data_IF_924618143911
#
_entry.id   IF_924618143911
#
_cell.length_a   1.000
_cell.length_b   1.000
_cell.length_c   1.000
_cell.angle_alpha   90.00
_cell.angle_beta   90.00
_cell.angle_gamma   90.00
#
_symmetry.space_group_name_H-M   'P 1'
#
loop_
_entity.id
_entity.type
_entity.pdbx_description
1 polymer ?
#
# COMPACT_ATOMS: atom_id res chain seq x y z
N UNK A 1 -4.02 13.18 -7.80
CA UNK A 1 -3.85 14.15 -6.42
C UNK A 1 -2.29 14.31 -6.39
N UNK A 2 -1.79 13.34 -5.94
CA UNK A 2 -0.49 13.44 -5.70
C UNK A 2 0.57 13.92 -6.55
N UNK A 3 0.38 12.98 -8.16
CA UNK A 3 1.44 13.60 -9.11
C UNK A 3 1.09 15.17 -9.13
N UNK A 4 0.08 15.44 -9.32
CA UNK A 4 -0.46 17.21 -9.22
C UNK A 4 0.39 17.76 -8.61
N UNK A 5 0.37 17.65 -6.88
CA UNK A 5 1.03 17.67 -5.87
C UNK A 5 2.55 18.03 -5.91
N UNK A 6 3.36 16.62 -6.48
CA UNK A 6 4.83 16.66 -6.98
C UNK A 6 4.95 17.91 -8.04
N UNK A 7 4.15 18.01 -8.92
CA UNK A 7 4.36 18.82 -10.45
C UNK A 7 4.19 20.54 -9.72
N UNK A 8 3.67 20.58 -8.75
CA UNK A 8 3.11 21.75 -7.84
C UNK A 8 4.49 22.45 -6.70
N UNK A 9 4.90 20.96 -6.52
CA UNK A 9 6.43 21.37 -5.95
C UNK A 9 7.42 21.68 -6.33
N UNK A 10 7.61 20.68 -7.65
CA UNK A 10 8.61 20.94 -8.68
C UNK A 10 8.78 22.55 -8.99
N UNK A 11 7.09 23.13 -9.04
CA UNK A 11 6.83 24.53 -9.93
C UNK A 11 7.46 25.62 -8.66
N UNK A 12 6.66 25.22 -7.33
CA UNK A 12 7.08 26.43 -6.64
C UNK A 12 8.36 26.63 -6.20
N UNK A 13 9.27 25.35 -6.15
CA UNK A 13 10.56 25.37 -6.01
C UNK A 13 11.90 25.25 -6.98
N UNK A 14 11.50 25.73 -8.07
CA UNK A 14 12.02 25.65 -9.31
C UNK A 14 13.09 24.50 -9.48
N UNK A 15 12.57 23.43 -9.03
CA UNK A 15 13.36 22.00 -8.93
C UNK A 15 13.43 21.68 -10.45
N UNK A 16 14.16 21.04 -11.06
CA UNK A 16 14.36 20.41 -12.70
C UNK A 16 14.30 19.07 -12.47
N UNK A 17 13.85 18.40 -13.67
CA UNK A 17 13.82 16.37 -13.26
C UNK A 17 14.94 16.24 -13.07
N UNK A 18 16.58 16.32 -13.36
CA UNK A 18 17.18 15.88 -13.32
C UNK A 18 18.20 15.96 -12.00
N UNK A 19 17.31 17.67 -10.84
CA UNK A 19 17.63 17.45 -9.36
C UNK A 19 16.98 16.70 -8.57
N UNK A 20 15.36 16.10 -9.11
CA UNK A 20 14.67 15.18 -8.38
C UNK A 20 15.19 13.74 -8.50
N UNK A 21 15.86 13.27 -9.23
CA UNK A 21 16.15 12.04 -9.79
C UNK A 21 17.97 11.40 -8.91
N UNK A 22 18.41 12.67 -8.72
CA UNK A 22 20.12 13.42 -8.06
C UNK A 22 19.47 13.49 -6.59
N UNK A 23 18.25 13.84 -6.07
CA UNK A 23 17.80 13.84 -4.77
C UNK A 23 17.78 12.55 -3.97
N UNK A 24 16.68 11.86 -5.05
CA UNK A 24 16.44 10.62 -4.69
C UNK A 24 17.55 9.52 -4.81
N UNK A 25 18.26 9.80 -6.14
CA UNK A 25 19.90 8.84 -5.32
C UNK A 25 20.48 8.53 -4.74
N UNK A 26 20.46 10.22 -3.93
CA UNK A 26 21.41 10.41 -2.94
C UNK A 26 21.13 10.11 -1.51
N UNK A 27 19.58 9.92 -1.37
CA UNK A 27 18.75 9.54 0.11
C UNK A 27 18.61 7.89 -0.18
N UNK A 28 18.97 7.30 -1.15
CA UNK A 28 19.30 5.54 -1.37
C UNK A 28 20.66 5.94 -1.05
N UNK A 29 21.59 6.11 -1.60
CA UNK A 29 22.92 6.23 -1.01
C UNK A 29 23.17 6.24 -0.01
N UNK A 30 22.67 7.29 0.68
CA UNK A 30 22.91 7.62 1.90
C UNK A 30 22.30 6.71 2.96
N UNK A 31 21.07 6.15 2.94
CA UNK A 31 20.14 4.86 3.50
C UNK A 31 20.73 4.18 3.43
N UNK A 32 21.60 3.52 2.04
CA UNK A 32 22.42 2.06 1.94
C UNK A 32 23.93 2.18 2.82
N UNK A 33 24.72 3.36 2.90
CA UNK A 33 25.79 3.85 3.48
C UNK A 33 25.90 3.81 5.35
N UNK A 34 25.41 2.47 5.91
CA UNK A 34 25.73 2.48 7.29
C UNK A 34 26.80 3.70 7.50
N UNK A 35 26.39 5.24 8.36
CA UNK A 35 27.37 6.38 8.83
C UNK A 35 28.01 5.42 9.81
N UNK A 36 29.69 4.95 9.66
CA UNK A 36 30.20 4.71 10.95
C UNK A 36 30.46 6.18 11.75
N UNK A 37 29.66 5.24 12.97
CA UNK A 37 30.05 6.76 14.05
C UNK A 37 31.62 7.25 14.33
N UNK A 38 30.83 8.60 14.07
CA UNK A 38 32.06 9.81 14.44
C UNK A 38 31.37 9.60 16.10
N UNK A 39 32.00 9.08 17.02
CA UNK A 39 31.58 9.22 18.42
C UNK A 39 31.97 10.87 18.85
N UNK A 40 31.60 11.95 18.05
CA UNK A 40 31.37 13.01 19.31
C UNK A 40 30.16 12.67 19.73
N UNK A 41 30.38 13.04 21.62
CA UNK A 41 28.80 13.55 22.03
C UNK A 41 27.84 14.32 21.81
N UNK A 42 28.27 15.23 21.23
CA UNK A 42 27.10 16.27 20.50
C UNK A 42 26.32 15.41 19.38
N UNK A 43 27.51 14.60 18.14
CA UNK A 43 26.47 14.18 17.35
C UNK A 43 25.39 13.08 17.69
N UNK A 44 25.70 11.95 18.46
CA UNK A 44 24.88 11.51 19.21
C UNK A 44 23.41 12.18 20.16
N UNK A 45 23.68 13.28 20.75
CA UNK A 45 22.50 13.84 21.57
C UNK A 45 21.69 14.47 20.16
N UNK A 46 22.94 14.63 18.79
CA UNK A 46 21.80 15.54 17.92
C UNK A 46 20.54 13.87 17.61
N UNK A 47 21.39 13.26 17.02
CA UNK A 47 20.61 11.91 16.84
C UNK A 47 19.30 11.86 17.14
N UNK A 48 19.76 11.47 18.82
CA UNK A 48 19.00 11.04 19.86
C UNK A 48 17.68 12.51 19.73
N UNK A 49 17.83 13.32 19.40
CA UNK A 49 16.96 15.10 19.52
C UNK A 49 16.09 14.46 18.08
N UNK A 50 16.65 13.98 17.02
CA UNK A 50 16.19 14.20 16.03
C UNK A 50 14.99 12.18 16.15
N UNK A 51 15.47 11.41 16.63
CA UNK A 51 14.66 10.17 16.95
C UNK A 51 13.42 10.28 17.49
N UNK A 52 13.56 11.24 18.68
CA UNK A 52 12.67 11.62 19.96
C UNK A 52 11.76 12.55 18.72
N UNK A 53 11.65 13.19 18.50
CA UNK A 53 11.35 14.49 17.50
C UNK A 53 9.76 13.68 16.51
N UNK A 54 10.77 12.65 15.53
CA UNK A 54 9.98 11.42 14.47
C UNK A 54 9.07 10.54 15.47
N UNK A 55 9.71 10.16 16.46
CA UNK A 55 8.91 9.37 17.24
C UNK A 55 7.42 9.87 17.61
N UNK A 56 7.59 11.39 17.94
CA UNK A 56 6.63 12.08 18.91
C UNK A 56 5.24 12.65 17.41
N UNK A 57 6.25 12.96 15.96
CA UNK A 57 5.17 13.12 15.33
C UNK A 57 4.46 11.84 14.52
N UNK A 58 5.01 10.78 14.18
CA UNK A 58 4.45 9.58 13.76
C UNK A 58 3.57 9.06 15.33
N UNK A 59 3.97 8.92 16.43
CA UNK A 59 2.60 8.73 17.03
C UNK A 59 1.29 9.94 17.28
N UNK A 60 1.79 11.03 16.89
CA UNK A 60 0.68 12.18 16.98
C UNK A 60 -0.25 11.94 15.50
N UNK A 61 0.59 11.69 14.78
CA UNK A 61 -0.55 11.18 13.35
C UNK A 61 -1.38 9.62 13.58
N UNK A 62 -0.52 8.83 14.42
CA UNK A 62 -1.39 7.49 14.52
C UNK A 62 -2.38 8.09 15.67
N UNK A 63 -2.53 8.90 16.62
CA UNK A 63 -3.32 9.53 17.75
C UNK A 63 -4.80 9.12 17.32
N UNK A 64 -5.22 9.41 16.19
CA UNK A 64 -7.08 9.33 15.69
C UNK A 64 -7.12 8.64 14.57
N UNK A 65 -6.25 7.07 14.63
CA UNK A 65 -6.78 5.80 14.06
C UNK A 65 -8.33 5.42 14.64
N UNK A 66 -9.27 5.21 13.35
CA UNK A 66 -10.78 4.94 13.30
C UNK A 66 -11.15 4.28 14.34
N UNK A 67 -10.48 3.36 14.48
CA UNK A 67 -10.77 1.92 15.49
C UNK A 67 -10.18 2.26 17.30
N UNK A 68 -9.41 3.27 17.44
CA UNK A 68 -9.08 3.10 19.03
C UNK A 68 -10.44 3.64 19.89
N UNK A 69 -9.89 2.87 21.04
CA UNK A 69 -10.99 3.26 22.19
C UNK A 69 -10.03 4.54 23.00
N UNK A 70 -11.29 5.18 24.04
CA UNK A 70 -10.96 6.13 24.50
C UNK A 70 -9.75 6.26 25.07
N UNK A 71 -9.28 4.62 25.88
CA UNK A 71 -8.56 4.36 26.60
C UNK A 71 -7.27 4.00 26.07
N UNK A 72 -6.90 3.83 24.73
CA UNK A 72 -5.92 3.66 23.52
C UNK A 72 -5.93 4.87 23.83
N UNK A 73 -6.37 5.82 23.17
CA UNK A 73 -6.20 7.12 22.92
C UNK A 73 -5.53 7.88 24.28
N UNK A 74 -6.28 7.59 24.85
CA UNK A 74 -5.24 8.39 26.33
C UNK A 74 -3.95 7.75 26.66
N UNK A 75 -3.74 6.40 26.21
CA UNK A 75 -2.11 5.62 26.66
C UNK A 75 -1.43 6.65 25.84
N UNK A 76 -1.90 6.46 24.40
CA UNK A 76 -0.68 7.28 22.97
C UNK A 76 -0.56 8.97 23.55
N UNK A 77 -1.95 9.39 24.12
CA UNK A 77 -1.53 10.50 24.91
C UNK A 77 -0.27 10.47 25.60
N UNK A 78 -0.44 9.91 26.95
CA UNK A 78 0.34 9.89 27.95
C UNK A 78 2.08 9.50 27.00
N UNK A 79 2.22 8.44 26.53
CA UNK A 79 3.27 8.60 25.75
C UNK A 79 3.86 9.47 24.77
N UNK A 80 2.92 10.21 24.44
CA UNK A 80 3.72 11.42 23.47
C UNK A 80 4.14 12.40 24.80
N UNK A 81 3.23 13.17 25.89
CA UNK A 81 3.70 13.64 26.95
C UNK A 81 4.85 13.17 27.67
N UNK A 82 5.35 11.66 27.55
CA UNK A 82 6.55 11.26 28.26
C UNK A 82 7.79 11.60 27.13
N UNK A 83 7.49 11.54 25.72
CA UNK A 83 8.46 11.79 24.94
C UNK A 83 8.75 13.06 24.61
N UNK A 84 7.64 13.82 24.81
CA UNK A 84 7.41 15.65 25.05
C UNK A 84 8.68 15.89 25.93
N UNK A 85 8.59 15.29 27.36
CA UNK A 85 9.72 15.80 28.72
C UNK A 85 10.95 15.25 28.25
N UNK A 86 11.17 14.10 27.65
CA UNK A 86 12.71 13.53 27.34
C UNK A 86 13.50 14.32 25.84
N UNK A 87 11.94 14.63 25.49
CA UNK A 87 12.74 16.13 24.37
C UNK A 87 13.33 16.69 24.85
N UNK A 88 12.92 18.00 25.86
CA UNK A 88 13.03 19.15 26.73
C UNK A 88 14.26 18.73 27.51
N UNK A 89 14.12 17.65 28.14
CA UNK A 89 15.97 17.31 28.70
C UNK A 89 16.83 17.03 28.09
N UNK A 90 16.34 16.40 26.79
CA UNK A 90 17.70 16.61 25.92
C UNK A 90 18.24 17.51 24.99
N UNK A 91 17.30 18.87 24.64
CA UNK A 91 17.27 19.85 24.13
C UNK A 91 17.92 20.72 25.20
N UNK A 92 17.80 20.94 26.64
CA UNK A 92 19.10 21.24 27.55
C UNK A 92 20.04 21.30 27.84
N UNK A 93 20.36 19.76 27.90
CA UNK A 93 22.00 19.08 27.51
C UNK A 93 22.63 19.48 26.22
N UNK A 94 21.53 19.52 25.33
CA UNK A 94 22.69 19.67 23.65
C UNK A 94 22.58 21.77 23.82
N UNK A 95 21.73 22.45 24.30
CA UNK A 95 22.01 24.01 24.49
C UNK A 95 22.88 24.49 25.72
N UNK A 96 23.55 23.59 26.57
CA UNK A 96 24.56 23.48 27.68
C UNK A 96 25.73 23.09 27.20
N UNK A 97 25.89 23.04 25.90
CA UNK A 97 27.42 22.48 25.50
C UNK A 97 28.11 23.51 24.91
N UNK A 98 29.07 23.57 25.40
CA UNK A 98 30.05 25.04 25.67
C UNK A 98 30.59 24.85 23.56
N UNK A 99 29.98 26.16 23.25
CA UNK A 99 30.66 26.75 21.64
C UNK A 99 29.19 26.42 20.53
N UNK A 100 27.85 26.35 21.31
CA UNK A 100 26.77 25.91 20.78
C UNK A 100 25.92 27.38 19.95
N UNK A 101 26.54 27.80 18.82
CA UNK A 101 26.12 29.13 18.80
C UNK A 101 24.58 29.70 18.26
N UNK A 102 23.67 28.59 17.68
CA UNK A 102 22.26 28.20 17.94
C UNK A 102 21.55 27.33 18.69
N UNK A 103 21.15 28.01 19.95
CA UNK A 103 20.28 27.58 21.20
C UNK A 103 18.72 26.92 20.11
N UNK A 104 18.21 25.97 20.98
CA UNK A 104 17.16 25.39 20.16
C UNK A 104 16.09 26.03 21.37
N UNK A 105 14.99 26.55 20.71
CA UNK A 105 14.17 26.33 21.62
C UNK A 105 13.06 25.57 22.06
N UNK A 106 13.48 25.03 23.36
CA UNK A 106 12.73 23.98 24.16
C UNK A 106 11.33 23.85 23.74
N UNK A 107 10.38 25.23 23.74
CA UNK A 107 8.99 24.66 23.82
C UNK A 107 8.53 25.12 22.33
N UNK A 108 9.06 25.91 21.47
CA UNK A 108 8.48 25.49 19.70
C UNK A 108 8.87 24.11 19.57
N UNK A 109 10.17 23.63 20.20
CA UNK A 109 10.51 21.89 19.63
C UNK A 109 9.51 20.86 19.93
N UNK A 110 9.21 21.31 21.21
CA UNK A 110 8.24 20.46 21.91
C UNK A 110 6.39 20.80 21.44
N UNK A 111 6.53 21.58 20.59
CA UNK A 111 5.29 22.21 19.94
C UNK A 111 4.85 21.57 18.78
N UNK A 112 6.09 20.57 18.51
CA UNK A 112 6.02 20.50 16.81
C UNK A 112 5.81 21.18 15.90
N UNK A 113 6.53 22.30 16.34
CA UNK A 113 6.01 23.49 15.06
C UNK A 113 7.47 23.21 14.03
N UNK A 114 7.53 24.19 13.16
CA UNK A 114 8.31 23.63 11.71
C UNK A 114 9.67 24.54 12.66
N UNK A 115 10.11 24.20 13.78
CA UNK A 115 11.51 24.39 14.29
C UNK A 115 12.75 23.92 13.48
N UNK A 116 13.20 25.21 12.91
CA UNK A 116 14.35 24.28 12.16
C UNK A 116 15.95 23.81 13.09
N UNK A 117 16.51 22.85 12.94
CA UNK A 117 17.44 22.38 14.18
C UNK A 117 18.55 23.09 13.37
N UNK A 118 19.80 23.79 14.52
CA UNK A 118 20.75 23.88 13.97
C UNK A 118 21.61 23.33 12.75
N UNK A 119 21.65 21.78 13.13
CA UNK A 119 22.58 21.06 12.56
C UNK A 119 21.51 20.28 11.22
N UNK A 120 20.90 20.95 11.01
CA UNK A 120 19.67 20.84 9.78
C UNK A 120 19.94 22.33 8.64
N UNK A 121 20.02 23.01 9.46
CA UNK A 121 20.72 24.52 8.44
C UNK A 121 22.56 24.22 7.99
N UNK A 122 22.88 23.45 8.60
CA UNK A 122 24.54 23.49 7.90
C UNK A 122 24.66 22.67 7.33
N UNK A 123 23.60 21.72 6.38
CA UNK A 123 23.76 21.09 5.27
C UNK A 123 23.05 21.78 4.04
N UNK A 124 24.35 21.87 3.26
CA UNK A 124 23.66 22.31 1.64
C UNK A 124 22.86 23.47 1.31
N UNK A 125 22.72 23.66 0.53
CA UNK A 125 22.26 24.98 -0.05
C UNK A 125 20.83 24.94 -0.42
N UNK A 126 20.30 23.88 -0.53
CA UNK A 126 18.51 23.26 -0.74
C UNK A 126 18.27 22.85 0.74
N UNK A 127 17.72 22.97 1.67
CA UNK A 127 16.90 22.87 3.03
C UNK A 127 16.65 21.20 2.88
N UNK A 128 17.39 20.52 3.24
CA UNK A 128 17.40 19.10 3.60
C UNK A 128 15.65 18.80 4.10
N UNK A 129 14.71 19.45 4.66
CA UNK A 129 13.28 19.59 5.09
C UNK A 129 12.75 19.49 2.95
N UNK A 130 13.43 20.46 2.29
CA UNK A 130 12.90 20.33 1.02
C UNK A 130 12.96 19.16 0.67
N UNK A 131 14.19 18.20 0.10
CA UNK A 131 14.84 17.33 -0.33
C UNK A 131 13.33 15.83 0.15
N UNK A 132 13.36 15.66 1.60
CA UNK A 132 12.91 15.13 2.19
C UNK A 132 11.16 15.62 1.73
N UNK A 133 10.67 16.42 1.92
CA UNK A 133 9.14 16.21 1.09
C UNK A 133 9.51 15.75 0.09
N UNK A 134 10.26 16.85 -0.64
CA UNK A 134 10.34 16.05 -2.28
C UNK A 134 10.42 14.37 -2.34
N UNK A 135 11.30 13.89 -1.55
CA UNK A 135 11.54 12.39 -1.76
C UNK A 135 10.41 11.77 -1.63
N UNK A 136 9.45 12.39 -0.06
CA UNK A 136 8.61 11.62 0.01
C UNK A 136 7.27 11.79 -0.63
N UNK A 137 6.94 12.69 -1.34
CA UNK A 137 6.04 12.94 -2.03
C UNK A 137 6.30 12.16 -3.70
N UNK A 138 7.71 11.97 -4.55
CA UNK A 138 8.34 10.81 -5.32
C UNK A 138 8.06 9.64 -4.90
N UNK A 139 8.41 8.87 -3.59
CA UNK A 139 7.73 7.75 -3.54
C UNK A 139 6.69 7.46 -3.18
N UNK A 140 5.70 8.10 -2.82
CA UNK A 140 4.06 8.19 -2.67
C UNK A 140 3.52 8.02 -4.38
N UNK A 141 4.08 9.18 -5.19
CA UNK A 141 4.16 8.70 -6.35
C UNK A 141 4.07 7.58 -6.98
N UNK A 142 4.88 6.88 -6.74
CA UNK A 142 6.00 5.77 -7.11
C UNK A 142 4.55 4.49 -6.61
N UNK A 143 4.31 4.59 -5.30
CA UNK A 143 3.44 3.65 -4.62
C UNK A 143 2.48 3.59 -5.34
N UNK A 144 1.68 4.90 -5.48
CA UNK A 144 0.33 4.68 -6.19
C UNK A 144 0.42 4.49 -7.46
N UNK A 145 1.89 4.73 -8.35
CA UNK A 145 1.85 3.39 -9.41
C UNK A 145 1.58 2.40 -9.53
N UNK A 146 2.47 1.89 -8.76
CA UNK A 146 2.45 0.32 -8.34
C UNK A 146 1.18 -0.13 -7.82
N UNK A 147 0.42 0.50 -7.01
CA UNK A 147 -0.89 0.15 -6.68
C UNK A 147 -1.86 -0.10 -7.53
N UNK A 148 -1.55 0.96 -8.51
CA UNK A 148 -2.41 0.87 -9.79
C UNK A 148 -2.48 0.06 -10.47
N UNK A 149 -1.14 -0.88 -10.65
CA UNK A 149 -0.86 -2.02 -11.62
C UNK A 149 -1.24 -3.61 -10.68
N UNK A 150 -1.19 -3.46 -9.66
CA UNK A 150 -1.81 -4.34 -8.66
C UNK A 150 -3.06 -4.22 -8.97
N UNK A 151 -4.25 -3.33 -9.00
CA UNK A 151 -5.47 -3.18 -8.87
C UNK A 151 -5.57 -3.97 -10.07
N UNK A 152 -5.23 -3.24 -11.24
CA UNK A 152 -5.33 -3.86 -12.35
C UNK A 152 -5.40 -5.27 -12.85
N UNK A 153 -4.19 -5.79 -12.22
CA UNK A 153 -4.29 -7.00 -12.30
C UNK A 153 -5.11 -7.90 -11.02
N UNK A 154 -5.36 -7.66 -10.55
CA UNK A 154 -6.40 -8.04 -9.51
C UNK A 154 -8.36 -8.20 -10.29
N UNK A 155 -8.35 -6.56 -11.40
CA UNK A 155 -9.55 -6.84 -11.87
C UNK A 155 -9.45 -7.81 -13.05
N UNK A 156 -8.30 -8.03 -13.56
CA UNK A 156 -8.36 -8.77 -15.17
C UNK A 156 -8.32 -10.00 -14.54
N UNK A 157 -7.88 -10.88 -13.44
CA UNK A 157 -7.87 -11.94 -13.08
C UNK A 157 -9.62 -12.42 -12.38
N UNK A 158 -10.12 -11.39 -11.92
CA UNK A 158 -11.61 -11.36 -11.51
C UNK A 158 -12.57 -11.09 -12.74
N UNK A 159 -11.91 -10.68 -13.91
CA UNK A 159 -12.73 -11.03 -14.71
C UNK A 159 -12.66 -12.12 -15.60
N UNK A 160 -11.52 -12.74 -16.28
CA UNK A 160 -11.01 -13.86 -16.25
C UNK A 160 -11.49 -15.03 -15.95
N UNK A 161 -11.42 -15.24 -14.45
CA UNK A 161 -12.41 -15.66 -13.37
C UNK A 161 -13.78 -15.94 -13.83
N UNK A 162 -14.45 -14.85 -13.90
CA UNK A 162 -16.07 -14.75 -14.48
C UNK A 162 -16.34 -15.04 -15.75
N UNK A 163 -15.24 -14.89 -16.93
CA UNK A 163 -15.45 -15.32 -18.14
C UNK A 163 -15.08 -17.16 -18.23
N UNK A 164 -14.53 -17.72 -17.87
CA UNK A 164 -13.83 -19.17 -17.32
C UNK A 164 -14.97 -19.85 -16.90
N UNK A 165 -15.68 -19.07 -15.72
CA UNK A 165 -17.07 -19.53 -14.99
C UNK A 165 -18.03 -19.83 -16.03
N UNK A 166 -18.13 -18.90 -16.84
CA UNK A 166 -19.61 -18.79 -17.79
C UNK A 166 -19.00 -19.84 -19.45
N UNK A 167 -18.13 -19.86 -19.69
CA UNK A 167 -17.29 -21.22 -20.73
C UNK A 167 -17.73 -21.84 -20.24
N UNK A 168 -17.16 -22.64 -18.94
CA UNK A 168 -17.41 -23.86 -17.95
C UNK A 168 -19.40 -23.81 -18.21
N UNK A 169 -20.06 -22.61 -18.11
CA UNK A 169 -21.65 -23.06 -18.02
C UNK A 169 -22.20 -23.27 -19.32
N UNK A 170 -21.70 -22.42 -20.19
CA UNK A 170 -21.97 -22.78 -21.53
C UNK A 170 -21.77 -24.21 -22.02
N UNK A 171 -20.60 -25.12 -21.58
CA UNK A 171 -19.76 -26.32 -21.98
C UNK A 171 -21.19 -27.47 -21.31
N UNK A 172 -21.61 -26.89 -20.38
CA UNK A 172 -22.41 -27.56 -19.40
C UNK A 172 -23.65 -27.30 -19.93
N UNK A 173 -23.96 -26.58 -20.52
CA UNK A 173 -25.53 -26.21 -21.91
C UNK A 173 -25.45 -27.03 -22.32
N UNK A 174 -24.55 -26.92 -23.69
CA UNK A 174 -24.19 -27.98 -24.47
C UNK A 174 -24.98 -29.33 -24.43
N UNK A 175 -23.66 -29.90 -23.13
CA UNK A 175 -23.88 -31.43 -22.95
C UNK A 175 -25.11 -32.00 -22.29
N UNK A 176 -25.82 -30.31 -21.88
CA UNK A 176 -27.49 -30.82 -21.18
C UNK A 176 -28.43 -30.99 -22.49
N UNK A 177 -28.03 -30.36 -23.33
CA UNK A 177 -28.61 -29.88 -24.85
C UNK A 177 -28.57 -32.08 -25.70
N UNK A 178 -27.22 -32.01 -25.29
CA UNK A 178 -27.15 -33.17 -25.95
C UNK A 178 -27.47 -34.80 -25.61
N UNK A 179 -27.50 -34.54 -24.53
CA UNK A 179 -28.41 -35.28 -23.11
C UNK A 179 -30.07 -35.52 -23.71
N UNK A 180 -30.72 -34.78 -24.34
CA UNK A 180 -32.10 -34.55 -24.74
C UNK A 180 -31.96 -34.93 -26.35
N UNK A 181 -30.94 -35.10 -26.80
CA UNK A 181 -31.15 -36.06 -28.38
C UNK A 181 -30.90 -37.18 -28.06
N UNK A 182 -29.71 -37.87 -27.15
CA UNK A 182 -29.72 -39.13 -27.35
C UNK A 182 -30.18 -40.03 -26.12
N UNK A 183 -31.20 -41.15 -26.05
CA UNK A 183 -31.59 -41.36 -25.11
C UNK A 183 -30.57 -41.65 -23.98
N UNK A 184 -30.55 -40.88 -22.58
CA UNK A 184 -29.55 -41.30 -21.91
C UNK A 184 -29.48 -42.30 -20.94
N UNK A 185 -28.61 -42.92 -20.30
CA UNK A 185 -28.36 -43.89 -19.65
C UNK A 185 -29.11 -43.50 -18.25
N UNK A 186 -29.89 -43.84 -17.84
CA UNK A 186 -31.02 -44.31 -16.86
C UNK A 186 -30.36 -43.83 -15.22
N UNK A 187 -30.10 -42.37 -15.36
CA UNK A 187 -29.77 -42.06 -14.16
C UNK A 187 -30.49 -40.52 -13.45
N UNK A 188 -31.26 -40.22 -14.28
CA UNK A 188 -32.23 -38.65 -14.12
C UNK A 188 -33.20 -38.58 -14.61
N UNK A 189 -34.39 -38.78 -13.58
CA UNK A 189 -35.62 -38.45 -14.25
C UNK A 189 -35.61 -37.19 -15.66
N UNK A 190 -36.86 -36.98 -16.38
CA UNK A 190 -36.74 -36.34 -17.65
C UNK A 190 -37.03 -34.79 -16.79
N UNK A 191 -37.35 -34.71 -15.66
CA UNK A 191 -37.97 -33.47 -14.55
C UNK A 191 -36.69 -33.05 -14.01
N UNK A 192 -35.94 -33.94 -13.63
CA UNK A 192 -34.62 -33.54 -12.72
C UNK A 192 -33.67 -33.16 -13.86
N UNK A 193 -33.45 -33.71 -15.43
CA UNK A 193 -33.01 -33.24 -16.38
C UNK A 193 -33.37 -31.94 -16.98
N UNK A 194 -34.70 -31.56 -16.83
CA UNK A 194 -35.30 -30.14 -17.17
C UNK A 194 -34.96 -28.97 -16.24
N UNK A 195 -34.74 -29.85 -14.88
CA UNK A 195 -34.52 -28.75 -13.75
C UNK A 195 -33.25 -28.45 -13.67
N UNK A 196 -32.47 -29.32 -13.91
CA UNK A 196 -30.64 -29.29 -14.17
C UNK A 196 -30.02 -28.36 -15.30
N UNK A 197 -31.35 -28.03 -16.19
CA UNK A 197 -31.12 -27.03 -17.57
C UNK A 197 -31.68 -25.60 -17.00
N UNK A 198 -32.64 -25.77 -16.49
CA UNK A 198 -33.37 -24.50 -16.00
C UNK A 198 -32.35 -23.87 -15.04
N UNK A 199 -31.84 -24.80 -13.92
CA UNK A 199 -30.65 -23.98 -12.71
C UNK A 199 -29.53 -23.48 -13.54
N UNK A 200 -28.82 -24.17 -14.71
CA UNK A 200 -27.78 -23.89 -15.40
C UNK A 200 -27.68 -22.44 -16.30
N UNK A 201 -29.47 -22.04 -16.87
CA UNK A 201 -29.80 -20.87 -17.52
C UNK A 201 -29.65 -20.30 -16.64
N UNK A 202 -30.00 -19.79 -15.54
CA UNK A 202 -30.12 -18.88 -14.29
C UNK A 202 -28.94 -18.95 -13.85
N UNK A 203 -28.07 -19.48 -13.43
CA UNK A 203 -26.80 -19.29 -13.12
C UNK A 203 -26.25 -18.27 -14.24
N UNK A 204 -26.35 -19.19 -15.53
CA UNK A 204 -25.13 -17.97 -16.75
C UNK A 204 -25.78 -17.14 -16.52
N UNK A 205 -27.27 -16.77 -16.56
CA UNK A 205 -27.97 -14.91 -16.87
C UNK A 205 -27.67 -14.39 -15.68
N UNK A 206 -27.17 -14.87 -14.26
CA UNK A 206 -26.63 -13.95 -13.31
C UNK A 206 -25.35 -13.81 -13.48
N UNK A 207 -24.71 -14.70 -13.97
CA UNK A 207 -23.31 -14.38 -14.20
C UNK A 207 -22.92 -13.44 -15.31
N UNK A 208 -23.91 -13.39 -16.11
CA UNK A 208 -23.64 -12.37 -17.47
C UNK A 208 -24.16 -10.79 -17.04
N UNK A 209 -25.04 -11.35 -16.34
CA UNK A 209 -25.49 -9.79 -15.53
C UNK A 209 -23.97 -9.56 -14.28
N UNK A 210 -23.42 -10.35 -13.34
CA UNK A 210 -22.44 -9.69 -12.99
C UNK A 210 -20.63 -9.70 -13.63
N UNK A 211 -21.10 -10.35 -15.16
CA UNK A 211 -20.14 -10.03 -15.85
C UNK A 211 -20.15 -8.60 -16.48
N UNK A 212 -21.15 -8.13 -17.10
CA UNK A 212 -21.66 -7.10 -17.74
C UNK A 212 -21.39 -5.59 -16.10
N UNK A 213 -21.67 -5.94 -15.07
CA UNK A 213 -21.83 -5.11 -14.13
C UNK A 213 -20.07 -4.90 -13.75
N UNK A 214 -19.33 -5.81 -13.71
CA UNK A 214 -18.01 -5.52 -13.48
C UNK A 214 -17.20 -5.17 -14.67
N UNK A 215 -17.71 -5.41 -15.88
CA UNK A 215 -16.99 -4.50 -17.17
C UNK A 215 -17.16 -3.26 -17.13
N UNK A 216 -18.48 -2.62 -16.95
CA UNK A 216 -18.84 -1.38 -16.56
C UNK A 216 -18.04 -0.57 -15.86
N UNK A 217 -18.15 -1.53 -14.69
CA UNK A 217 -17.48 -1.07 -13.37
C UNK A 217 -15.67 -0.55 -13.86
N UNK A 218 -15.38 -1.57 -14.14
CA UNK A 218 -13.65 -1.57 -14.34
C UNK A 218 -13.10 -0.85 -15.60
N UNK A 219 -14.09 -0.71 -16.59
CA UNK A 219 -13.91 0.46 -17.33
C UNK A 219 -14.43 1.78 -17.29
N UNK A 220 -14.87 2.36 -16.16
CA UNK A 220 -14.75 3.04 -15.40
C UNK A 220 -13.87 3.78 -14.67
N UNK A 221 -13.28 2.69 -13.99
CA UNK A 221 -12.23 2.95 -13.23
C UNK A 221 -10.74 3.38 -14.06
N UNK A 222 -10.51 2.56 -14.83
CA UNK A 222 -9.47 2.66 -16.04
C UNK A 222 -9.49 2.11 -17.71
N UNK A 223 -9.30 3.13 -18.36
CA UNK A 223 -9.00 3.01 -19.55
C UNK A 223 -8.27 1.78 -20.12
N UNK A 224 -7.05 1.17 -19.34
CA UNK A 224 -6.41 0.62 -19.28
C UNK A 224 -6.57 -0.74 -19.28
N UNK A 225 -7.66 -0.76 -18.78
CA UNK A 225 -8.19 -2.57 -18.69
C UNK A 225 -7.84 -3.47 -19.03
N UNK A 226 -8.17 -3.30 -20.75
CA UNK A 226 -8.79 -3.61 -21.77
C UNK A 226 -6.94 -4.55 -22.24
N UNK A 227 -5.68 -3.62 -21.68
CA UNK A 227 -4.52 -3.86 -22.99
C UNK A 227 -3.71 -4.57 -22.10
N UNK A 228 -4.11 -4.89 -20.83
CA UNK A 228 -3.28 -6.40 -20.10
C UNK A 228 -3.84 -8.15 -20.29
N UNK A 229 -4.56 -8.17 -21.74
CA UNK A 229 -4.87 -9.12 -22.39
C UNK A 229 -4.01 -10.60 -22.27
N UNK A 230 -2.73 -9.98 -22.13
CA UNK A 230 -1.33 -10.97 -23.37
C UNK A 230 -0.69 -11.87 -22.25
N UNK A 231 -0.40 -11.29 -21.18
CA UNK A 231 0.29 -11.69 -20.10
C UNK A 231 0.17 -12.48 -18.76
N UNK A 232 -1.38 -13.22 -19.15
CA UNK A 232 -1.58 -14.02 -17.26
C UNK A 232 -0.92 -15.18 -17.75
N UNK A 233 0.32 -15.74 -17.94
CA UNK A 233 0.88 -17.05 -17.82
C UNK A 233 -0.18 -17.93 -16.69
N UNK A 234 -0.67 -18.60 -17.16
CA UNK A 234 -1.53 -19.51 -16.68
C UNK A 234 -0.52 -20.77 -15.46
N UNK A 235 -0.22 -20.00 -14.46
CA UNK A 235 -0.01 -20.87 -12.78
C UNK A 235 -0.79 -22.73 -13.48
N UNK A 236 -0.28 -23.26 -13.63
CA UNK A 236 -0.71 -24.73 -13.08
C UNK A 236 -1.08 -25.17 -12.12
N UNK A 237 -2.46 -25.57 -11.21
CA UNK A 237 -2.57 -25.97 -10.67
C UNK A 237 -2.46 -27.88 -11.02
N UNK A 238 -1.42 -27.87 -10.38
CA UNK A 238 -1.26 -29.53 -10.19
C UNK A 238 -1.91 -30.20 -9.05
N UNK A 239 -2.82 -30.25 -8.91
CA UNK A 239 -3.82 -31.35 -7.94
C UNK A 239 -3.34 -32.36 -7.99
N UNK A 240 -2.18 -32.91 -7.25
CA UNK A 240 -1.70 -34.25 -7.50
C UNK A 240 -1.89 -34.33 -6.17
N UNK A 241 -3.03 -34.46 -5.19
CA UNK A 241 -3.27 -35.46 -4.10
C UNK A 241 -4.75 -35.75 -3.99
N UNK A 242 -5.15 -36.86 -3.70
CA UNK A 242 -6.32 -37.41 -3.17
C UNK A 242 -6.96 -38.46 -3.70
N UNK A 243 -6.37 -39.67 -3.59
CA UNK A 243 -7.08 -40.84 -3.10
C UNK A 243 -6.19 -42.22 -2.77
N UNK A 244 -6.44 -42.62 -1.54
CA UNK A 244 -6.70 -43.63 -1.27
C UNK A 244 -7.26 -44.04 0.32
N UNK A 245 -8.35 -44.15 0.24
CA UNK A 245 -8.55 -44.99 1.35
C UNK A 245 -8.43 -46.29 2.34
N UNK A 246 -8.15 -46.58 3.49
CA UNK A 246 -8.76 -47.73 4.09
C UNK A 246 -9.09 -47.39 5.41
N UNK A 247 -9.90 -47.70 5.38
CA UNK A 247 -10.97 -48.48 6.19
C UNK A 247 -10.48 -48.38 7.59
N UNK A 248 -11.54 -48.46 8.41
CA UNK A 248 -12.06 -48.73 9.76
C UNK A 248 -11.46 -50.31 10.32
N UNK A 249 -11.23 -50.76 11.88
CA UNK A 249 -12.15 -51.47 12.48
C UNK A 249 -10.94 -51.61 13.50
N UNK A 250 -11.75 -51.45 14.97
CA UNK A 250 -11.30 -51.94 16.27
C UNK A 250 -10.29 -50.79 17.13
#
# INVERSE_FOLDING_TARGET
>A
MEAANLESLKQEFSISVEDVDRWVCDVRHWAATEKHSSDSSQEELQREIDEIIYSIRRKKQDLYRQNDSSQTRQRKRRRIGELKKTLSEKIVLYNAIPGCEEKIDTEAACSLCDVILPWEAQGDVVRLRLKRRLFDQVMLVRRLEEEKIIIIKEMTQHYQHLKKVLDKLDRLLGETEEMKIHDSPRELTREGQKGLYCFILHKRHVLQQKLAAVTSTYASVSTSFFTLEEDVEEESEDDSNSSELSEEEF
#
